data_IF_343248131182
#
_entry.id   IF_343248131182
#
_cell.length_a   1.000
_cell.length_b   1.000
_cell.length_c   1.000
_cell.angle_alpha   90.00
_cell.angle_beta   90.00
_cell.angle_gamma   90.00
#
_symmetry.space_group_name_H-M   'P 1'
#
loop_
_entity.id
_entity.type
_entity.pdbx_description
1 polymer ?
#
# COMPACT_ATOMS: atom_id res chain seq x y z
N UNK A 1 4.06 9.87 -23.84
CA UNK A 1 4.34 8.41 -23.59
C UNK A 1 4.21 8.33 -22.43
N UNK A 2 2.45 8.26 -21.67
CA UNK A 2 2.15 8.40 -20.19
C UNK A 2 2.94 6.74 -19.87
N UNK A 3 3.24 6.33 -19.09
CA UNK A 3 3.56 5.18 -18.53
C UNK A 3 3.23 5.13 -17.34
N UNK A 4 1.90 5.01 -17.07
CA UNK A 4 1.48 4.90 -15.57
C UNK A 4 1.26 3.61 -15.65
N UNK A 5 1.70 3.39 -13.99
CA UNK A 5 1.48 2.11 -13.48
C UNK A 5 0.25 1.72 -12.45
N UNK A 6 -0.78 0.91 -13.44
CA UNK A 6 -1.96 0.98 -13.26
C UNK A 6 -2.12 -0.02 -11.78
N UNK A 7 -2.06 0.38 -10.09
CA UNK A 7 -2.71 -0.66 -9.54
C UNK A 7 -4.28 -0.98 -9.24
N UNK A 8 -4.28 -2.19 -9.97
CA UNK A 8 -6.14 -2.77 -9.66
C UNK A 8 -5.95 -3.21 -8.28
N UNK A 9 -6.47 -2.40 -7.37
CA UNK A 9 -6.98 -2.98 -5.98
C UNK A 9 -8.70 -3.21 -6.30
N UNK A 10 -8.69 -4.92 -6.28
CA UNK A 10 -10.05 -5.43 -5.97
C UNK A 10 -10.09 -5.51 -4.63
N UNK A 11 -11.34 -4.69 -3.82
CA UNK A 11 -11.79 -4.17 -2.60
C UNK A 11 -13.17 -4.80 -2.63
N UNK A 12 -13.68 -6.19 -2.12
CA UNK A 12 -14.74 -6.64 -2.04
C UNK A 12 -15.11 -7.50 -3.43
N UNK A 13 -14.76 -8.55 -3.54
CA UNK A 13 -14.88 -9.57 -4.17
C UNK A 13 -16.36 -10.10 -4.26
N UNK A 14 -17.51 -9.91 -4.96
CA UNK A 14 -18.70 -10.64 -5.42
C UNK A 14 -19.76 -9.24 -5.42
N UNK A 15 -20.81 -10.13 -5.76
CA UNK A 15 -22.12 -9.11 -6.11
C UNK A 15 -23.10 -8.36 -5.06
N UNK A 16 -22.82 -8.88 -3.82
CA UNK A 16 -22.90 -8.12 -2.85
C UNK A 16 -22.39 -7.69 -1.81
N UNK A 17 -21.99 -6.31 -2.11
CA UNK A 17 -20.89 -5.56 -1.34
C UNK A 17 -21.06 -4.82 -0.03
N UNK A 18 -20.95 -5.66 1.05
CA UNK A 18 -21.30 -5.28 2.64
C UNK A 18 -19.87 -4.33 2.95
N UNK A 19 -20.07 -2.88 2.57
CA UNK A 19 -19.07 -2.07 3.18
C UNK A 19 -19.20 -1.99 4.55
N UNK A 20 -17.95 -2.12 5.34
CA UNK A 20 -18.23 -1.07 6.39
C UNK A 20 -17.32 0.02 6.46
N UNK A 21 -18.42 1.13 7.00
CA UNK A 21 -18.03 2.71 6.68
C UNK A 21 -17.09 2.77 8.30
N UNK A 22 -16.53 3.62 7.97
CA UNK A 22 -15.52 4.20 9.33
C UNK A 22 -15.55 5.21 9.44
N UNK A 23 -16.46 6.22 8.12
CA UNK A 23 -16.68 7.61 8.26
C UNK A 23 -17.35 8.24 6.90
N UNK A 24 -17.23 9.51 7.21
CA UNK A 24 -17.24 10.11 5.83
C UNK A 24 -16.64 11.10 5.55
N UNK A 25 -16.53 11.58 4.05
CA UNK A 25 -15.63 12.07 3.22
C UNK A 25 -15.14 13.09 4.43
N UNK A 26 -13.88 13.65 4.45
CA UNK A 26 -13.21 14.44 5.49
C UNK A 26 -13.33 13.88 6.73
N UNK A 27 -13.58 12.85 7.29
CA UNK A 27 -14.19 12.65 8.65
C UNK A 27 -13.58 10.97 8.76
N UNK A 28 -12.95 10.74 8.15
CA UNK A 28 -11.95 9.19 8.53
C UNK A 28 -11.81 8.81 9.58
N UNK A 29 -11.86 7.90 10.34
CA UNK A 29 -10.95 7.39 11.15
C UNK A 29 -9.78 6.41 10.68
N UNK A 30 -8.87 6.41 11.34
CA UNK A 30 -7.99 5.43 11.83
C UNK A 30 -7.91 4.50 12.03
N UNK A 31 -7.56 3.15 11.69
CA UNK A 31 -7.48 1.84 12.50
C UNK A 31 -6.29 1.36 12.72
N UNK A 32 -5.99 1.62 14.10
CA UNK A 32 -4.64 0.75 14.40
C UNK A 32 -4.05 -0.74 14.99
N UNK A 33 -3.09 -0.64 15.27
CA UNK A 33 -3.03 -1.57 16.41
C UNK A 33 -3.53 -2.95 15.05
N UNK A 34 -3.14 -3.48 13.90
CA UNK A 34 -3.12 -3.68 12.75
C UNK A 34 -2.06 -4.91 12.50
N UNK A 35 -1.98 -6.22 13.19
CA UNK A 35 -0.66 -6.77 12.64
C UNK A 35 -0.72 -6.70 11.32
N UNK A 36 0.61 -6.70 10.62
CA UNK A 36 1.01 -6.64 9.39
C UNK A 36 -0.03 -8.11 8.73
N UNK A 37 -0.51 -8.23 7.73
CA UNK A 37 -1.43 -8.98 7.14
C UNK A 37 -0.93 -10.01 5.99
N UNK A 38 -1.13 -11.41 5.81
CA UNK A 38 -0.69 -11.70 4.71
C UNK A 38 -0.38 -11.12 3.41
N UNK A 39 0.67 -11.09 2.84
CA UNK A 39 1.39 -10.72 1.48
C UNK A 39 0.72 -11.34 0.41
N UNK A 40 -0.09 -12.24 0.01
CA UNK A 40 -0.29 -13.25 -1.48
C UNK A 40 -1.67 -12.81 -1.94
N UNK A 41 -1.62 -13.91 -3.07
CA UNK A 41 -2.22 -13.78 -3.68
C UNK A 41 -4.31 -14.18 -3.61
N UNK A 42 -4.43 -14.25 -2.29
CA UNK A 42 -5.70 -14.99 -1.82
C UNK A 42 -5.78 -14.55 -1.01
N UNK A 43 -4.89 -13.64 0.12
CA UNK A 43 -5.13 -13.04 1.02
C UNK A 43 -6.34 -12.02 1.39
N UNK A 44 -7.03 -11.71 2.08
CA UNK A 44 -8.17 -10.99 2.80
C UNK A 44 -7.74 -10.26 3.54
N UNK A 45 -6.70 -10.35 4.09
CA UNK A 45 -5.82 -9.38 5.41
C UNK A 45 -5.92 -8.09 5.14
N UNK A 46 -6.32 -6.96 6.14
CA UNK A 46 -5.67 -5.80 5.89
C UNK A 46 -4.18 -5.39 6.51
N UNK A 47 -3.75 -5.13 5.33
CA UNK A 47 -2.37 -4.35 5.50
C UNK A 47 -2.61 -3.49 6.13
N UNK A 48 -0.68 -2.90 7.23
CA UNK A 48 -1.12 -1.94 7.57
C UNK A 48 0.54 -1.17 7.07
N UNK A 49 0.50 0.22 7.95
CA UNK A 49 1.62 0.70 7.03
C UNK A 49 3.28 0.36 6.93
N UNK A 50 3.59 -0.40 8.36
CA UNK A 50 4.56 -1.04 7.62
C UNK A 50 5.62 -1.62 6.43
N UNK A 51 4.31 -2.23 6.09
CA UNK A 51 4.07 -3.10 4.88
C UNK A 51 4.49 -2.40 3.97
N UNK A 52 3.63 -1.23 3.53
CA UNK A 52 3.99 -0.41 2.39
C UNK A 52 5.20 0.61 2.60
N UNK A 53 5.56 1.06 3.77
CA UNK A 53 6.80 1.66 4.34
C UNK A 53 7.87 0.25 3.43
N UNK A 54 7.93 -0.86 3.70
CA UNK A 54 8.99 -1.77 3.33
C UNK A 54 8.77 -1.56 2.13
N UNK A 55 7.58 -1.52 0.93
CA UNK A 55 7.55 -1.60 -0.41
C UNK A 55 8.44 0.13 -0.87
N UNK A 56 8.15 0.68 -0.39
CA UNK A 56 8.58 2.21 -0.58
C UNK A 56 10.41 2.58 -0.89
N UNK A 57 10.82 2.08 0.39
CA UNK A 57 11.68 1.81 0.75
C UNK A 57 12.77 1.30 -0.47
N UNK A 58 12.35 -0.26 -1.07
CA UNK A 58 12.57 -0.94 -1.82
C UNK A 58 13.01 -0.54 -2.89
N UNK A 59 11.26 0.89 -3.62
CA UNK A 59 11.52 1.23 -4.64
C UNK A 59 12.67 2.29 -4.20
N UNK A 60 12.68 2.98 -2.96
CA UNK A 60 13.90 4.27 -2.80
C UNK A 60 15.33 3.71 -3.91
N UNK A 61 15.23 2.57 -2.80
CA UNK A 61 16.76 1.46 -2.93
C UNK A 61 17.15 1.72 -4.43
N UNK A 62 16.03 0.98 -5.15
CA UNK A 62 16.36 0.63 -6.76
C UNK A 62 16.39 1.98 -7.43
N UNK A 63 15.70 3.73 -7.33
CA UNK A 63 15.85 4.93 -7.58
C UNK A 63 17.15 5.49 -7.47
N UNK A 64 17.87 5.17 -6.00
CA UNK A 64 19.25 5.30 -6.02
C UNK A 64 20.47 4.44 -6.82
N UNK A 65 20.09 3.02 -6.93
CA UNK A 65 20.98 2.39 -7.59
C UNK A 65 20.71 2.19 -9.42
N UNK A 66 19.96 2.52 -9.88
CA UNK A 66 19.72 2.72 -11.40
C UNK A 66 20.36 4.66 -11.49
N UNK A 67 19.64 5.16 -10.80
CA UNK A 67 20.02 6.74 -11.41
C UNK A 67 21.54 7.46 -10.77
N UNK A 68 22.48 6.58 -10.13
CA UNK A 68 23.56 6.74 -9.41
C UNK A 68 23.79 8.04 -8.37
N UNK A 69 22.30 8.34 -7.78
CA UNK A 69 22.48 9.10 -6.76
C UNK A 69 23.53 8.60 -5.78
N UNK A 70 24.44 9.20 -5.53
CA UNK A 70 25.36 8.30 -3.85
C UNK A 70 24.52 9.29 -2.72
N UNK A 71 23.91 7.91 -2.02
CA UNK A 71 23.97 8.42 -0.82
C UNK A 71 24.41 9.74 -0.27
N UNK A 72 23.49 10.49 0.10
CA UNK A 72 24.10 12.25 1.16
C UNK A 72 24.60 11.29 2.15
N UNK A 73 25.89 10.29 2.96
CA UNK A 73 26.12 10.28 4.20
C UNK A 73 25.80 11.41 5.07
N UNK A 74 24.82 11.33 5.69
CA UNK A 74 24.63 11.73 6.98
C UNK A 74 25.33 11.32 8.00
#
# INVERSE_FOLDING_TARGET
SSNSVKFKWTAGVGASKSVVSLGNKDKERQIKHVAAGAVDKNSTDAINGSQLYAVADEFSKLAVNVLGAEKADG
#
